data_IF_739634925167
#
_entry.id   IF_739634925167
#
_cell.length_a   1.000
_cell.length_b   1.000
_cell.length_c   1.000
_cell.angle_alpha   90.00
_cell.angle_beta   90.00
_cell.angle_gamma   90.00
#
_symmetry.space_group_name_H-M   'P 1'
#
loop_
_entity.id
_entity.type
_entity.pdbx_description
1 polymer ?
#
# COMPACT_ATOMS: atom_id res chain seq x y z
N UNK A 1 0.28 -6.58 -3.15
CA UNK A 1 0.21 -5.71 -1.82
C UNK A 1 0.62 -6.32 -0.89
N UNK A 2 0.73 -5.63 0.41
CA UNK A 2 0.99 -6.89 1.44
C UNK A 2 -0.26 -7.72 2.26
N UNK A 3 -1.94 -7.24 1.63
CA UNK A 3 -2.16 -8.05 2.29
C UNK A 3 -2.73 -9.59 1.05
N UNK A 4 -2.42 -9.33 -0.59
CA UNK A 4 -2.63 -10.55 -0.77
C UNK A 4 -1.45 -11.52 -0.94
N UNK A 5 -0.11 -11.28 -0.33
CA UNK A 5 0.78 -11.83 0.23
C UNK A 5 0.76 -12.37 1.88
N UNK A 6 0.37 -11.54 2.53
CA UNK A 6 -0.27 -11.73 3.82
C UNK A 6 -1.16 -13.56 3.64
N UNK A 7 -2.38 -13.24 2.83
CA UNK A 7 -3.18 -14.03 2.97
C UNK A 7 -2.82 -15.12 2.13
N UNK A 8 -2.22 -15.38 0.63
CA UNK A 8 -1.45 -16.42 0.52
C UNK A 8 -0.89 -17.10 1.71
N UNK A 9 -0.10 -16.43 2.31
CA UNK A 9 0.92 -17.12 3.51
C UNK A 9 -0.04 -17.71 4.51
N UNK A 10 -1.54 -17.29 4.47
CA UNK A 10 -1.96 -17.90 6.07
C UNK A 10 -3.39 -18.76 5.12
N UNK A 11 -3.35 -18.82 3.31
CA UNK A 11 -4.04 -20.05 3.30
C UNK A 11 -3.02 -20.94 3.15
N UNK A 12 -1.59 -20.42 2.94
CA UNK A 12 -0.73 -21.70 2.59
C UNK A 12 -0.28 -22.82 3.62
N UNK A 13 -1.17 -22.33 5.28
CA UNK A 13 -0.72 -22.88 6.30
C UNK A 13 -1.40 -24.27 5.98
N UNK A 14 -2.62 -24.27 5.14
CA UNK A 14 -3.79 -25.64 4.88
C UNK A 14 -3.59 -26.05 3.25
N UNK A 15 -3.60 -25.12 2.54
CA UNK A 15 -3.44 -25.39 1.18
C UNK A 15 -2.33 -25.27 0.45
N UNK A 16 -2.51 -25.92 -1.15
CA UNK A 16 -1.52 -25.61 -2.22
C UNK A 16 -1.62 -24.19 -2.67
N UNK A 17 -1.17 -23.00 -2.06
CA UNK A 17 -1.45 -21.64 -2.81
C UNK A 17 -0.42 -21.31 -3.88
N UNK A 18 -0.67 -20.85 -4.89
CA UNK A 18 0.08 -20.18 -5.74
C UNK A 18 -0.83 -18.24 -6.00
N UNK A 19 0.10 -17.58 -5.41
CA UNK A 19 0.01 -15.87 -5.32
C UNK A 19 0.80 -15.16 -6.90
N UNK A 20 0.38 -14.33 -7.58
CA UNK A 20 0.98 -13.38 -7.91
C UNK A 20 2.12 -12.58 -7.39
N UNK A 21 3.06 -13.10 -8.53
CA UNK A 21 4.54 -12.90 -7.93
C UNK A 21 4.87 -11.14 -8.57
N UNK A 22 5.93 -10.56 -7.41
CA UNK A 22 6.05 -8.88 -7.95
C UNK A 22 5.10 -8.02 -7.86
N UNK A 23 5.02 -7.66 -9.20
CA UNK A 23 4.08 -6.62 -9.93
C UNK A 23 3.14 -7.25 -11.05
N UNK A 24 2.77 -8.20 -10.95
CA UNK A 24 2.21 -8.65 -12.29
C UNK A 24 0.43 -9.09 -11.76
N UNK A 25 -0.01 -7.61 -12.18
CA UNK A 25 -1.48 -7.67 -11.60
C UNK A 25 -2.26 -6.84 -12.29
N UNK A 26 -1.33 -6.93 -13.59
CA UNK A 26 -2.09 -6.18 -15.15
C UNK A 26 -2.51 -7.22 -15.93
N UNK A 27 -3.54 -6.27 -16.86
CA UNK A 27 -3.72 -7.57 -18.24
C UNK A 27 -2.60 -8.23 -18.83
N UNK A 28 -1.35 -8.29 -18.47
CA UNK A 28 -0.27 -8.99 -18.86
C UNK A 28 0.01 -9.94 -17.78
N UNK A 29 0.24 -9.34 -16.82
CA UNK A 29 0.50 -10.29 -15.28
C UNK A 29 -0.34 -11.62 -14.85
N UNK A 30 -1.39 -10.91 -15.10
CA UNK A 30 -2.58 -12.17 -14.29
C UNK A 30 -2.41 -12.95 -15.64
N UNK A 31 -2.84 -13.28 -16.71
CA UNK A 31 -2.17 -14.54 -17.36
C UNK A 31 -1.45 -15.12 -17.21
N UNK A 32 -0.35 -14.47 -17.02
CA UNK A 32 1.05 -15.24 -16.47
C UNK A 32 1.17 -15.62 -15.51
N UNK A 33 0.44 -15.36 -14.10
CA UNK A 33 0.04 -15.75 -13.12
C UNK A 33 -0.66 -17.34 -13.05
N UNK A 34 -1.87 -16.78 -14.05
CA UNK A 34 -2.40 -17.70 -14.24
C UNK A 34 -2.46 -19.37 -14.96
N UNK A 35 -0.88 -19.26 -15.71
CA UNK A 35 -0.29 -20.02 -16.63
C UNK A 35 0.57 -21.18 -16.40
N UNK A 36 1.44 -20.01 -14.60
CA UNK A 36 2.33 -20.75 -13.87
C UNK A 36 1.36 -21.59 -12.80
N UNK A 37 0.07 -21.68 -12.29
CA UNK A 37 -0.80 -22.60 -11.43
C UNK A 37 -0.59 -24.04 -11.91
N UNK A 38 -0.39 -25.05 -11.29
CA UNK A 38 -0.18 -26.26 -11.79
C UNK A 38 -1.27 -26.74 -11.36
N UNK A 39 -1.77 -28.43 -11.40
CA UNK A 39 -2.86 -29.23 -11.15
C UNK A 39 -2.79 -29.62 -10.05
N UNK A 40 -2.06 -29.15 -9.12
CA UNK A 40 -1.40 -29.64 -7.68
C UNK A 40 -1.68 -27.98 -6.95
N UNK A 41 -2.19 -26.99 -7.46
CA UNK A 41 -2.54 -25.35 -7.13
C UNK A 41 -3.62 -25.77 -6.59
N UNK A 42 -4.54 -25.42 -5.20
CA UNK A 42 -5.71 -25.78 -4.80
C UNK A 42 -6.40 -24.63 -4.73
N UNK A 43 -5.16 -23.52 -3.95
CA UNK A 43 -6.17 -22.23 -4.04
C UNK A 43 -4.94 -20.85 -4.94
N UNK A 44 -5.66 -19.75 -6.05
CA UNK A 44 -4.75 -19.36 -6.62
C UNK A 44 -5.33 -17.53 -6.16
N UNK A 45 -4.10 -16.79 -5.29
CA UNK A 45 -4.26 -15.56 -4.90
C UNK A 45 -4.24 -14.59 -6.29
N UNK A 46 -4.91 -13.91 -6.66
CA UNK A 46 -4.41 -13.09 -7.87
C UNK A 46 -4.67 -11.45 -7.29
N UNK A 47 -3.64 -10.93 -7.40
CA UNK A 47 -3.47 -9.51 -7.29
C UNK A 47 -3.89 -8.94 -8.30
N UNK A 48 -5.22 -8.20 -8.29
CA UNK A 48 -5.56 -7.41 -9.45
C UNK A 48 -5.53 -5.28 -9.25
N UNK A 49 -4.22 -5.00 -10.37
CA UNK A 49 -4.09 -3.57 -10.07
C UNK A 49 -4.96 -2.83 -11.30
N UNK A 50 -5.08 -1.89 -10.87
CA UNK A 50 -6.28 -0.90 -12.04
C UNK A 50 -5.53 0.58 -12.22
N UNK A 51 -5.78 1.29 -13.13
CA UNK A 51 -5.41 2.42 -13.30
C UNK A 51 -6.63 3.35 -14.09
N UNK A 52 -7.45 2.78 -14.75
CA UNK A 52 -8.48 3.15 -14.78
C UNK A 52 -9.88 1.96 -15.16
N UNK A 53 -10.95 2.85 -14.72
CA UNK A 53 -12.36 1.91 -15.17
C UNK A 53 -12.14 0.99 -16.52
N UNK A 54 -13.34 -0.19 -16.13
CA UNK A 54 -12.90 -1.12 -17.29
C UNK A 54 -11.41 -2.23 -17.03
N UNK A 55 -10.54 -1.92 -16.17
CA UNK A 55 -9.42 -2.75 -16.14
C UNK A 55 -9.68 -4.05 -15.43
N UNK A 56 -10.36 -3.76 -13.94
CA UNK A 56 -11.01 -4.80 -12.94
C UNK A 56 -11.60 -5.66 -13.39
N UNK A 57 -12.68 -5.34 -14.47
CA UNK A 57 -13.81 -6.21 -15.11
C UNK A 57 -12.88 -6.99 -16.16
N UNK A 58 -11.71 -6.12 -16.99
CA UNK A 58 -10.93 -6.97 -17.82
C UNK A 58 -10.30 -8.34 -17.16
N UNK A 59 -9.50 -8.50 -15.82
CA UNK A 59 -8.59 -9.32 -14.91
C UNK A 59 -9.56 -9.86 -14.36
N UNK A 60 -10.80 -9.51 -14.04
CA UNK A 60 -11.96 -10.30 -12.90
C UNK A 60 -12.58 -11.65 -14.87
N UNK A 61 -12.42 -11.28 -15.68
CA UNK A 61 -12.88 -11.76 -17.00
C UNK A 61 -11.88 -13.02 -17.39
N UNK A 62 -10.56 -12.68 -17.09
CA UNK A 62 -9.26 -13.34 -17.45
C UNK A 62 -9.53 -14.22 -16.49
N UNK A 63 -9.39 -13.94 -15.09
CA UNK A 63 -9.02 -14.76 -14.02
C UNK A 63 -9.86 -15.31 -13.35
N UNK A 64 -11.59 -15.22 -13.44
CA UNK A 64 -12.80 -15.44 -13.20
C UNK A 64 -12.90 -15.80 -11.53
N UNK A 65 -12.57 -15.37 -10.73
CA UNK A 65 -12.48 -15.25 -9.18
C UNK A 65 -13.88 -15.65 -8.38
N UNK A 66 -13.62 -16.64 -8.00
CA UNK A 66 -15.12 -17.28 -7.09
C UNK A 66 -15.25 -16.24 -5.91
N UNK A 67 -13.52 -15.65 -5.22
CA UNK A 67 -14.15 -14.94 -4.39
C UNK A 67 -13.27 -13.56 -3.89
N UNK A 68 -13.56 -12.68 -3.17
CA UNK A 68 -12.52 -10.80 -3.94
C UNK A 68 -12.62 -10.57 -3.11
N UNK A 69 -11.86 -9.32 -2.32
CA UNK A 69 -11.23 -8.45 -1.09
C UNK A 69 -11.02 -7.20 -1.85
N UNK A 70 -11.61 -6.03 -1.65
CA UNK A 70 -11.02 -4.80 -1.88
C UNK A 70 -10.69 -4.69 -0.37
N UNK A 71 -9.78 -3.87 -0.65
CA UNK A 71 -8.69 -3.85 0.35
C UNK A 71 -9.13 -2.06 1.47
N UNK A 72 -8.99 -1.77 0.30
CA UNK A 72 -9.89 0.05 0.35
C UNK A 72 -9.83 1.12 -0.97
N UNK A 73 -10.64 2.06 -0.76
CA UNK A 73 -10.92 2.90 -1.69
C UNK A 73 -10.40 4.30 -1.51
N UNK A 74 -9.03 4.11 -1.96
CA UNK A 74 -8.16 5.07 -1.61
C UNK A 74 -8.27 5.86 -2.88
N UNK A 75 -7.01 7.16 -2.65
CA UNK A 75 -6.97 8.49 -3.67
C UNK A 75 -5.68 7.96 -4.08
N UNK A 76 -5.64 6.82 -5.31
CA UNK A 76 -4.82 6.07 -6.03
C UNK A 76 -5.04 6.52 -7.38
N UNK A 77 -4.35 6.67 -8.22
CA UNK A 77 -4.20 6.90 -9.83
C UNK A 77 -5.51 7.46 -10.60
N UNK A 78 -5.51 8.61 -9.32
CA UNK A 78 -6.65 10.03 -9.42
C UNK A 78 -6.92 10.46 -11.01
N UNK A 79 -5.84 10.66 -11.85
CA UNK A 79 -6.64 10.86 -13.41
C UNK A 79 -6.73 9.84 -14.16
N UNK A 80 -6.26 8.82 -13.81
CA UNK A 80 -6.55 7.85 -15.21
C UNK A 80 -7.95 7.22 -14.48
N UNK A 81 -8.65 7.02 -13.23
CA UNK A 81 -9.78 6.80 -13.40
C UNK A 81 -10.78 8.37 -13.11
N UNK A 82 -9.96 9.47 -13.20
CA UNK A 82 -11.19 10.60 -13.36
C UNK A 82 -11.70 11.17 -11.75
N UNK A 83 -11.27 10.88 -10.84
CA UNK A 83 -11.37 11.09 -9.02
C UNK A 83 -11.55 9.73 -8.52
N UNK A 84 -11.70 10.25 -7.29
CA UNK A 84 -12.26 9.73 -5.95
C UNK A 84 -13.71 8.69 -6.56
N UNK A 85 -14.48 9.23 -7.34
CA UNK A 85 -15.63 8.58 -7.75
C UNK A 85 -15.64 7.38 -8.65
N UNK A 86 -14.23 7.51 -9.95
CA UNK A 86 -14.06 6.83 -10.50
C UNK A 86 -12.98 5.76 -9.86
N UNK A 87 -12.24 5.76 -8.74
CA UNK A 87 -11.56 4.85 -8.35
C UNK A 87 -13.16 3.77 -7.55
N UNK A 88 -13.83 4.51 -7.07
CA UNK A 88 -15.07 3.65 -6.26
C UNK A 88 -15.61 2.85 -7.58
N UNK A 89 -15.88 3.00 -9.19
CA UNK A 89 -16.23 2.42 -9.45
C UNK A 89 -15.65 1.57 -10.52
N UNK A 90 -14.33 1.60 -10.12
CA UNK A 90 -13.52 0.96 -11.25
C UNK A 90 -12.81 -0.50 -10.05
N UNK A 91 -12.69 -0.36 -8.67
CA UNK A 91 -12.65 -1.33 -8.21
C UNK A 91 -13.81 -2.03 -7.89
N UNK A 92 -15.06 -1.54 -8.07
CA UNK A 92 -16.59 -1.79 -7.60
C UNK A 92 -16.54 -2.80 -8.99
N UNK A 93 -16.11 -3.15 -10.01
CA UNK A 93 -16.35 -3.95 -10.71
C UNK A 93 -15.37 -5.61 -10.58
N UNK A 94 -15.03 -5.70 -9.76
CA UNK A 94 -14.54 -6.85 -8.97
C UNK A 94 -16.24 -7.57 -8.33
N UNK A 95 -16.91 -6.36 -7.53
CA UNK A 95 -18.21 -6.81 -6.89
C UNK A 95 -19.01 -7.10 -8.14
N UNK A 96 -18.98 -6.48 -9.35
CA UNK A 96 -19.75 -6.52 -10.30
C UNK A 96 -19.94 -7.83 -10.60
N UNK A 97 -18.51 -8.60 -10.94
CA UNK A 97 -18.23 -9.63 -11.62
C UNK A 97 -19.00 -11.15 -10.37
N UNK A 98 -18.36 -10.68 -9.40
CA UNK A 98 -18.81 -11.55 -8.34
C UNK A 98 -20.09 -11.81 -8.12
N UNK A 99 -20.79 -10.88 -8.11
CA UNK A 99 -22.66 -10.55 -7.84
C UNK A 99 -22.89 -11.14 -9.09
N UNK A 100 -22.39 -11.59 -10.63
CA UNK A 100 -23.17 -12.03 -11.89
C UNK A 100 -22.89 -13.32 -11.71
N UNK A 101 -21.77 -13.86 -11.18
CA UNK A 101 -20.82 -15.24 -11.17
C UNK A 101 -21.56 -16.09 -10.07
N UNK A 102 -22.10 -15.73 -9.05
CA UNK A 102 -22.62 -16.34 -7.74
C UNK A 102 -21.41 -16.42 -7.06
N UNK A 103 -19.94 -15.43 -6.64
CA UNK A 103 -19.13 -15.77 -6.51
C UNK A 103 -19.89 -14.55 -4.82
N UNK A 104 -18.52 -14.23 -4.06
CA UNK A 104 -18.46 -14.07 -2.52
C UNK A 104 -17.16 -13.19 -2.17
N UNK A 105 -17.94 -11.82 -1.68
CA UNK A 105 -17.01 -10.24 -1.35
C UNK A 105 -16.61 -10.72 0.05
N UNK A 106 -15.52 -10.32 0.49
CA UNK A 106 -15.37 -10.54 1.97
C UNK A 106 -15.01 -8.32 1.88
N UNK A 107 -15.67 -8.43 3.16
CA UNK A 107 -15.57 -6.80 3.35
C UNK A 107 -15.65 -6.41 4.87
N UNK A 108 -14.75 -5.41 5.09
CA UNK A 108 -14.20 -4.86 6.10
C UNK A 108 -15.90 -4.07 6.73
N UNK A 109 -15.97 -4.42 7.51
CA UNK A 109 -17.76 -4.07 8.63
C UNK A 109 -17.71 -2.68 9.09
N UNK A 110 -16.35 -2.17 9.51
CA UNK A 110 -16.32 -0.79 9.75
C UNK A 110 -15.84 0.17 8.69
N UNK A 111 -15.93 -0.53 7.14
CA UNK A 111 -15.62 0.73 6.18
C UNK A 111 -16.71 1.24 5.54
N UNK A 112 -17.09 2.00 5.69
CA UNK A 112 -18.92 2.45 4.96
C UNK A 112 -19.04 2.61 3.64
N UNK A 113 -18.02 2.60 2.72
CA UNK A 113 -17.94 2.69 1.88
C UNK A 113 -17.97 1.50 0.78
N UNK A 114 -17.26 0.53 1.66
CA UNK A 114 -17.12 -1.34 0.75
C UNK A 114 -18.10 -1.53 1.06
N UNK A 115 -18.61 -1.56 2.64
CA UNK A 115 -20.48 -1.83 2.56
C UNK A 115 -21.17 -1.26 2.16
N UNK A 116 -21.35 -0.21 1.93
CA UNK A 116 -22.30 0.47 0.65
C UNK A 116 -21.99 -0.26 -0.71
N UNK A 117 -20.51 -0.12 -1.12
CA UNK A 117 -20.95 -0.74 -2.48
C UNK A 117 -20.98 -2.37 -2.77
N UNK A 118 -21.06 -2.95 -1.50
CA UNK A 118 -21.36 -4.57 -1.61
C UNK A 118 -22.84 -4.35 -1.18
N UNK A 119 -23.64 -3.67 -1.06
CA UNK A 119 -25.08 -3.62 -0.41
C UNK A 119 -25.80 -2.98 -2.10
N UNK A 120 -25.25 -2.03 -2.97
CA UNK A 120 -25.69 -1.60 -4.03
C UNK A 120 -25.80 -2.96 -5.09
N UNK A 121 -25.33 -4.11 -4.43
CA UNK A 121 -25.10 -5.45 -5.68
C UNK A 121 -26.36 -6.36 -5.04
N UNK A 122 -27.31 -6.10 -5.16
CA UNK A 122 -28.25 -6.93 -4.08
C UNK A 122 -28.55 -8.10 -3.95
N UNK A 123 -27.42 -9.19 -4.87
CA UNK A 123 -27.06 -10.71 -5.21
C UNK A 123 -26.27 -10.89 -5.14
N UNK A 124 -25.06 -10.33 -4.43
CA UNK A 124 -23.69 -10.38 -3.80
C UNK A 124 -23.93 -11.01 -2.25
N UNK A 125 -23.16 -12.36 -2.68
CA UNK A 125 -22.86 -13.13 -1.66
C UNK A 125 -22.12 -12.26 -0.55
N UNK A 126 -22.27 -11.74 0.64
CA UNK A 126 -21.05 -11.07 1.41
C UNK A 126 -20.20 -11.62 2.73
N UNK A 127 -18.81 -11.46 3.02
CA UNK A 127 -18.64 -11.97 4.29
C UNK A 127 -18.51 -11.16 4.98
N UNK A 128 -19.01 -10.95 5.63
CA UNK A 128 -18.76 -9.26 6.36
C UNK A 128 -17.22 -9.66 7.84
N UNK A 129 -16.20 -8.78 7.87
CA UNK A 129 -15.06 -8.83 8.89
C UNK A 129 -15.18 -8.28 9.37
N UNK A 130 -14.65 -7.71 11.09
CA UNK A 130 -14.13 -7.27 11.77
C UNK A 130 -12.95 -6.81 12.15
N UNK A 131 -12.31 -5.50 11.83
CA UNK A 131 -10.90 -5.62 11.55
C UNK A 131 -10.05 -5.86 13.43
N UNK A 132 -11.39 -6.02 14.20
CA UNK A 132 -10.74 -6.02 15.74
C UNK A 132 -10.20 -7.41 15.73
N UNK A 133 -10.52 -8.39 14.81
CA UNK A 133 -9.76 -9.97 14.95
C UNK A 133 -8.49 -9.51 14.85
N UNK A 134 -7.77 -8.76 14.60
CA UNK A 134 -6.28 -8.26 14.65
C UNK A 134 -5.71 -8.21 15.69
N UNK A 135 -6.85 -7.42 16.35
CA UNK A 135 -6.21 -7.29 18.03
C UNK A 135 -5.20 -7.84 18.94
N UNK A 136 -4.15 -7.69 19.22
CA UNK A 136 -3.55 -8.27 20.19
C UNK A 136 -2.79 -9.28 18.90
N UNK A 137 -2.50 -9.48 17.91
CA UNK A 137 -2.00 -10.21 17.26
C UNK A 137 -0.64 -9.89 16.61
N UNK A 138 0.67 -10.71 17.28
CA UNK A 138 1.59 -9.98 17.30
C UNK A 138 2.16 -10.34 15.73
N UNK A 139 2.49 -9.02 15.14
CA UNK A 139 3.47 -8.97 13.48
C UNK A 139 4.32 -7.65 13.51
N UNK A 140 5.09 -8.27 12.00
CA UNK A 140 6.17 -7.61 12.47
C UNK A 140 5.85 -6.41 11.18
N UNK A 141 5.03 -6.02 10.68
CA UNK A 141 4.39 -5.06 9.56
C UNK A 141 4.39 -3.92 10.17
N UNK A 142 4.96 -2.61 9.78
CA UNK A 142 5.01 -1.36 10.18
C UNK A 142 3.95 -0.68 9.75
N UNK A 143 3.17 0.14 10.78
CA UNK A 143 1.88 0.89 10.15
C UNK A 143 0.29 0.72 10.77
N UNK A 144 -0.23 1.38 11.59
CA UNK A 144 -1.46 0.55 12.06
C UNK A 144 -2.33 0.16 10.55
N UNK A 145 -2.56 0.71 9.60
CA UNK A 145 -3.29 0.20 8.55
C UNK A 145 -3.02 -0.99 8.01
N UNK A 146 -1.37 -1.83 8.93
CA UNK A 146 -1.10 -3.26 7.95
C UNK A 146 -2.05 -4.29 9.52
N UNK A 147 -2.47 -3.63 10.24
CA UNK A 147 -3.50 -4.40 11.06
C UNK A 147 -4.82 -3.93 10.65
N UNK A 148 -5.25 -4.15 9.18
CA UNK A 148 -6.50 -3.90 8.71
C UNK A 148 -5.96 -4.91 7.47
N UNK A 149 -5.03 -5.15 7.02
CA UNK A 149 -4.11 -6.21 6.21
C UNK A 149 -4.24 -7.66 6.69
N UNK A 150 -3.63 -7.57 7.67
CA UNK A 150 -3.62 -8.63 8.66
C UNK A 150 -5.37 -8.96 9.44
N UNK A 151 -6.40 -8.37 9.45
CA UNK A 151 -7.70 -8.44 10.11
C UNK A 151 -8.35 -9.33 8.73
N UNK A 152 -7.97 -8.69 7.40
CA UNK A 152 -8.36 -9.52 5.98
C UNK A 152 -7.97 -10.67 5.82
N UNK A 153 -6.74 -10.85 5.67
CA UNK A 153 -5.76 -12.22 6.19
C UNK A 153 -6.63 -13.59 7.22
N UNK A 154 -6.30 -12.81 8.18
CA UNK A 154 -7.14 -14.15 9.21
C UNK A 154 -8.87 -14.25 8.72
N UNK A 155 -9.37 -13.05 8.28
CA UNK A 155 -10.89 -13.19 8.14
C UNK A 155 -10.78 -14.32 6.35
N UNK A 156 -10.27 -14.18 5.71
CA UNK A 156 -9.77 -15.38 4.78
C UNK A 156 -9.79 -16.52 5.01
N UNK A 157 -8.33 -16.94 6.23
CA UNK A 157 -8.14 -18.01 6.90
C UNK A 157 -8.93 -18.43 7.50
N UNK A 158 -9.67 -18.13 8.14
CA UNK A 158 -10.75 -18.84 9.54
C UNK A 158 -11.79 -18.94 8.08
N UNK A 159 -12.36 -18.83 7.11
CA UNK A 159 -13.32 -18.43 6.23
C UNK A 159 -12.70 -19.89 5.64
N UNK A 160 -11.68 -20.01 5.10
CA UNK A 160 -11.03 -21.48 4.70
C UNK A 160 -10.96 -22.46 5.81
N UNK A 161 -10.76 -22.19 6.82
CA UNK A 161 -10.93 -23.65 7.70
C UNK A 161 -9.83 -23.99 8.38
N UNK A 162 -8.41 -22.48 7.99
CA UNK A 162 -7.18 -22.67 8.44
C UNK A 162 -7.25 -22.40 10.08
N UNK A 163 -6.63 -23.48 10.76
CA UNK A 163 -6.41 -23.35 11.86
C UNK A 163 -6.29 -21.79 12.66
N UNK A 164 -7.01 -22.10 13.90
CA UNK A 164 -6.45 -20.48 14.37
C UNK A 164 -4.98 -19.87 14.44
N UNK A 165 -4.46 -20.86 15.73
CA UNK A 165 -2.82 -20.81 15.58
C UNK A 165 -2.02 -20.47 14.87
N UNK A 166 -2.31 -21.47 13.85
CA UNK A 166 -1.37 -21.43 12.11
C UNK A 166 -1.57 -19.89 11.67
N UNK A 167 -2.79 -19.50 11.74
CA UNK A 167 -3.27 -18.25 10.89
C UNK A 167 -2.52 -17.36 11.86
N UNK A 168 -2.70 -17.40 12.86
CA UNK A 168 -1.46 -15.94 14.20
C UNK A 168 0.16 -17.00 13.76
N UNK A 169 0.49 -17.86 13.57
CA UNK A 169 2.03 -18.15 13.62
C UNK A 169 2.06 -17.55 12.09
N UNK A 170 1.50 -18.05 10.89
CA UNK A 170 2.02 -17.57 9.81
C UNK A 170 2.02 -15.82 9.72
N UNK A 171 1.45 -15.00 10.37
CA UNK A 171 0.91 -13.27 10.24
C UNK A 171 2.46 -13.35 11.37
N UNK A 172 2.55 -13.73 12.39
CA UNK A 172 4.03 -13.52 13.26
C UNK A 172 4.82 -13.30 12.47
N UNK A 173 5.37 -14.47 11.62
CA UNK A 173 6.34 -14.65 10.77
C UNK A 173 6.13 -13.80 9.63
N UNK A 174 5.73 -13.66 9.28
CA UNK A 174 5.46 -12.58 8.13
C UNK A 174 6.55 -11.63 7.97
N UNK A 175 7.14 -11.42 7.33
CA UNK A 175 8.41 -10.37 6.77
C UNK A 175 8.20 -10.09 5.71
N UNK A 176 8.18 -8.31 5.40
CA UNK A 176 7.84 -7.56 3.92
C UNK A 176 9.44 -7.35 3.51
N UNK A 177 9.48 -7.96 2.73
CA UNK A 177 10.90 -7.71 1.89
C UNK A 177 10.76 -6.49 0.31
N UNK A 178 9.72 -5.72 0.31
CA UNK A 178 9.18 -5.71 -1.23
C UNK A 178 9.31 -4.27 -0.65
N UNK A 179 10.26 -3.52 -0.11
CA UNK A 179 10.20 -1.80 0.46
C UNK A 179 8.64 -0.92 0.87
N UNK A 180 8.00 -2.06 1.21
CA UNK A 180 6.68 -1.31 1.96
C UNK A 180 6.37 -1.53 3.29
N UNK A 181 6.56 -0.59 3.40
CA UNK A 181 6.50 -0.52 5.42
C UNK A 181 7.50 -0.99 5.97
N UNK A 182 8.94 -0.81 5.05
CA UNK A 182 9.64 -1.79 5.79
C UNK A 182 11.00 -1.32 6.95
N UNK A 183 10.95 -1.70 8.17
CA UNK A 183 11.70 -1.24 8.99
C UNK A 183 13.47 -1.50 8.24
N UNK A 184 14.25 -1.65 8.26
CA UNK A 184 15.71 -1.39 8.24
C UNK A 184 16.81 -0.74 9.36
N UNK A 185 17.45 -1.31 10.20
CA UNK A 185 18.77 -0.31 10.56
C UNK A 185 20.03 -0.78 9.76
N UNK A 186 20.67 0.71 9.57
CA UNK A 186 22.01 0.91 8.70
C UNK A 186 22.79 0.67 9.98
N UNK A 187 24.02 1.08 9.59
CA UNK A 187 25.20 1.30 10.62
C UNK A 187 24.92 2.47 11.45
N UNK A 188 24.31 3.48 10.78
CA UNK A 188 23.95 5.32 10.78
C UNK A 188 22.71 5.74 11.21
N UNK A 189 21.84 4.66 10.65
CA UNK A 189 20.03 5.01 11.07
C UNK A 189 19.38 4.53 11.42
N UNK A 190 17.98 4.45 12.16
CA UNK A 190 16.69 3.61 11.54
C UNK A 190 16.18 3.75 10.10
N UNK A 191 15.76 3.45 9.95
CA UNK A 191 14.93 3.93 8.27
C UNK A 191 13.47 3.25 8.47
N UNK A 192 12.46 3.73 7.68
CA UNK A 192 11.31 3.49 7.36
C UNK A 192 10.83 3.28 6.01
N UNK A 193 11.63 2.23 4.86
CA UNK A 193 11.69 2.21 3.61
C UNK A 193 10.33 1.75 3.32
N UNK A 194 9.41 2.63 2.30
CA UNK A 194 8.00 3.00 1.98
C UNK A 194 8.28 3.33 0.47
N UNK A 195 9.05 3.22 -0.34
CA UNK A 195 9.33 3.47 -1.85
C UNK A 195 9.09 2.87 -2.78
N UNK A 196 8.20 1.64 -2.63
CA UNK A 196 7.75 0.46 -3.40
C UNK A 196 6.29 1.44 -4.64
N UNK A 197 5.53 2.56 -4.09
CA UNK A 197 4.29 3.23 -4.99
C UNK A 197 4.10 3.92 -3.41
N UNK A 198 3.61 5.29 -4.28
CA UNK A 198 3.31 6.25 -3.47
C UNK A 198 1.79 6.98 -4.04
N UNK A 199 1.03 7.23 -3.45
CA UNK A 199 -0.63 7.79 -3.48
C UNK A 199 -0.71 8.69 -2.39
N UNK A 200 -1.94 9.73 -2.74
CA UNK A 200 -2.23 10.64 -1.61
C UNK A 200 -2.49 9.61 -0.13
N UNK A 201 -3.56 8.74 -0.30
CA UNK A 201 -4.23 7.80 1.40
C UNK A 201 -2.64 6.89 1.44
N UNK A 202 -1.75 6.67 1.07
CA UNK A 202 -0.63 5.91 1.93
C UNK A 202 0.12 6.90 2.20
N UNK A 203 0.05 7.99 1.10
CA UNK A 203 1.80 9.21 1.66
C UNK A 203 1.19 9.88 3.09
N UNK A 204 -0.48 9.78 3.25
CA UNK A 204 -0.63 10.68 4.79
C UNK A 204 -0.81 9.51 5.52
N UNK A 205 -0.87 7.92 5.54
CA UNK A 205 -0.87 7.07 6.22
C UNK A 205 0.78 6.68 6.61
N UNK A 206 1.98 6.52 5.89
CA UNK A 206 2.79 6.55 6.62
C UNK A 206 3.45 7.41 6.99
N UNK A 207 3.59 8.88 6.78
CA UNK A 207 3.47 10.04 7.47
C UNK A 207 2.99 10.24 9.01
N UNK A 208 1.41 9.57 8.92
CA UNK A 208 0.81 9.71 10.25
C UNK A 208 1.50 9.09 11.34
N UNK A 209 2.14 7.51 10.38
CA UNK A 209 2.86 6.45 11.46
C UNK A 209 4.24 6.78 11.44
N UNK A 210 4.81 6.96 11.28
CA UNK A 210 6.03 7.92 11.44
C UNK A 210 6.17 8.80 12.14
N UNK A 211 5.02 9.92 12.02
CA UNK A 211 5.21 11.12 13.04
C UNK A 211 4.46 10.57 14.31
N UNK A 212 3.91 9.38 14.49
CA UNK A 212 3.73 9.14 15.78
C UNK A 212 4.30 8.35 16.74
N UNK A 213 5.32 7.67 16.16
CA UNK A 213 6.36 6.73 16.94
C UNK A 213 7.24 8.01 17.38
N UNK A 214 7.73 7.37 18.31
CA UNK A 214 8.93 7.47 19.33
C UNK A 214 9.97 7.44 18.86
N UNK A 215 11.44 8.50 18.84
CA UNK A 215 12.36 8.13 18.43
C UNK A 215 13.76 8.99 19.24
N UNK A 216 14.75 7.98 19.45
CA UNK A 216 15.84 8.90 20.16
C UNK A 216 16.59 10.19 19.51
N UNK A 217 16.67 9.88 18.31
CA UNK A 217 17.28 10.53 17.43
C UNK A 217 16.27 11.25 16.51
N UNK A 218 17.03 12.76 16.14
CA UNK A 218 15.62 13.73 15.44
C UNK A 218 14.95 12.71 13.97
N UNK A 219 13.94 13.11 13.58
CA UNK A 219 12.98 12.31 12.68
C UNK A 219 13.69 13.13 11.12
N UNK A 220 13.84 12.85 10.15
CA UNK A 220 13.89 13.29 8.87
C UNK A 220 13.07 12.35 7.64
N UNK A 221 12.55 13.22 7.15
CA UNK A 221 11.40 12.57 6.38
C UNK A 221 11.94 12.96 4.88
N UNK A 222 12.21 11.93 3.78
CA UNK A 222 12.28 12.18 2.49
C UNK A 222 11.06 11.71 1.61
N UNK A 223 10.38 12.44 1.14
CA UNK A 223 9.52 12.07 0.34
C UNK A 223 9.15 12.67 -1.33
N UNK A 224 9.55 11.52 -1.52
CA UNK A 224 9.51 11.78 -3.71
C UNK A 224 8.17 11.45 -4.38
N UNK A 225 8.31 12.22 -5.06
CA UNK A 225 6.67 12.69 -5.59
C UNK A 225 5.80 11.52 -6.16
N UNK A 226 3.98 11.69 -6.18
CA UNK A 226 3.22 10.76 -6.07
C UNK A 226 3.32 10.88 -6.95
N UNK A 227 2.85 10.25 -8.31
CA UNK A 227 2.80 10.19 -9.77
C UNK A 227 1.34 10.15 -9.90
N UNK A 228 1.11 9.96 -11.28
CA UNK A 228 -0.59 9.88 -11.81
C UNK A 228 -1.62 10.17 -10.69
N UNK A 229 -1.03 11.83 -10.45
CA UNK A 229 -2.49 12.70 -9.92
C UNK A 229 -3.03 13.44 -10.30
N UNK A 230 -2.59 14.07 -11.79
CA UNK A 230 -3.14 14.66 -13.20
C UNK A 230 -3.29 16.19 -12.12
N UNK A 231 -4.35 16.75 -12.12
CA UNK A 231 -4.84 17.81 -11.60
C UNK A 231 -5.27 18.21 -10.03
N UNK A 232 -4.88 16.88 -9.10
CA UNK A 232 -5.11 16.63 -7.89
C UNK A 232 -3.61 16.90 -7.27
N UNK A 233 -2.30 17.03 -8.11
CA UNK A 233 -1.13 16.47 -7.95
C UNK A 233 -0.72 17.86 -6.75
N UNK A 234 -1.32 19.33 -7.30
CA UNK A 234 -0.40 20.46 -6.61
C UNK A 234 -1.46 20.28 -4.84
N UNK A 235 -2.52 20.05 -5.16
CA UNK A 235 -3.44 19.74 -3.86
C UNK A 235 -2.82 18.82 -2.60
N UNK A 236 -2.86 18.07 -3.47
CA UNK A 236 -2.19 16.41 -2.52
C UNK A 236 -0.32 16.60 -2.21
N UNK A 237 0.40 17.07 -3.03
CA UNK A 237 1.62 17.39 -2.35
C UNK A 237 1.94 17.99 -1.51
N UNK A 238 0.80 19.24 -1.36
CA UNK A 238 0.97 20.54 -0.69
C UNK A 238 0.29 19.75 0.79
N UNK A 239 -0.37 19.15 0.74
CA UNK A 239 -1.29 18.79 2.11
C UNK A 239 -0.13 17.66 3.02
N UNK A 240 0.63 16.55 2.07
CA UNK A 240 1.54 15.89 2.32
C UNK A 240 2.82 16.70 3.05
N UNK A 241 3.35 17.82 2.42
CA UNK A 241 4.15 18.92 3.00
C UNK A 241 3.72 19.30 4.57
N UNK A 242 2.26 19.82 4.45
CA UNK A 242 1.59 20.59 5.74
C UNK A 242 1.28 19.48 6.52
N UNK A 243 1.21 17.83 6.51
CA UNK A 243 1.51 17.33 7.42
C UNK A 243 2.77 16.89 8.02
N UNK A 244 3.92 16.78 7.08
CA UNK A 244 4.79 16.46 7.96
C UNK A 244 5.62 17.47 8.49
N UNK A 245 5.20 18.83 7.65
CA UNK A 245 5.95 20.19 8.68
C UNK A 245 5.20 20.72 10.32
N UNK A 246 4.17 19.65 9.87
CA UNK A 246 3.18 19.88 11.27
C UNK A 246 3.54 18.65 12.35
N UNK A 247 4.77 18.07 12.27
CA UNK A 247 5.17 17.09 13.19
C UNK A 247 6.76 17.59 13.77
N UNK A 248 7.04 16.71 14.55
CA UNK A 248 8.46 16.96 14.91
C UNK A 248 9.96 16.69 13.78
N UNK A 249 9.93 16.62 12.66
CA UNK A 249 10.60 16.76 11.64
C UNK A 249 11.47 17.27 11.96
N UNK A 250 12.96 17.09 11.88
CA UNK A 250 14.11 18.00 11.78
C UNK A 250 14.27 18.65 10.54
N UNK A 251 14.06 17.13 9.34
CA UNK A 251 14.51 17.75 8.10
C UNK A 251 13.37 17.34 7.19
N UNK A 252 12.58 17.64 6.42
CA UNK A 252 11.97 17.97 5.44
C UNK A 252 12.66 17.66 3.85
N UNK A 253 13.07 16.52 3.27
CA UNK A 253 13.79 16.73 2.14
C UNK A 253 12.33 16.26 1.48
N UNK A 254 11.97 16.89 0.13
CA UNK A 254 11.77 16.69 -0.95
C UNK A 254 11.83 16.77 -2.16
N UNK A 255 11.87 15.74 -2.70
CA UNK A 255 12.53 15.08 -4.05
C UNK A 255 11.65 15.10 -5.41
N UNK A 256 11.34 15.82 -6.07
CA UNK A 256 11.14 15.28 -7.76
C UNK A 256 10.34 16.90 -7.55
N UNK A 257 9.72 16.90 -9.07
CA UNK A 257 9.11 18.28 -9.58
C UNK A 257 8.22 18.62 -8.84
N UNK A 258 7.05 17.72 -8.66
CA UNK A 258 5.63 18.50 -8.19
C UNK A 258 5.87 18.50 -6.57
N UNK A 259 6.60 18.06 -5.94
CA UNK A 259 6.73 18.38 -4.37
C UNK A 259 7.48 20.02 -4.38
N UNK A 260 8.58 19.77 -5.19
CA UNK A 260 9.46 21.32 -5.35
C UNK A 260 8.19 22.62 -5.77
N UNK A 261 7.27 21.89 -7.51
CA UNK A 261 6.19 23.00 -7.33
C UNK A 261 5.34 23.40 -5.99
N UNK A 262 4.72 22.60 -5.77
CA UNK A 262 3.69 22.50 -4.64
C UNK A 262 4.55 23.60 -3.40
N UNK A 263 5.60 23.22 -3.28
CA UNK A 263 6.43 23.74 -1.72
C UNK A 263 6.54 25.52 -2.00
N UNK A 264 6.94 25.75 -4.06
CA UNK A 264 7.22 26.95 -3.93
C UNK A 264 6.19 27.70 -4.15
N UNK A 265 4.66 27.19 -4.27
CA UNK A 265 3.44 27.49 -4.22
C UNK A 265 2.95 28.14 -3.05
N UNK A 266 3.15 27.37 -1.87
CA UNK A 266 3.23 27.59 -0.89
C UNK A 266 3.51 28.98 -0.42
N UNK A 267 4.55 29.70 -1.24
CA UNK A 267 4.83 30.92 -0.96
C UNK A 267 6.03 31.05 1.16
N UNK A 268 6.08 30.11 1.50
CA UNK A 268 6.57 30.35 3.04
C UNK A 268 7.98 29.78 2.62
N UNK A 269 8.73 30.08 3.49
CA UNK A 269 10.18 29.79 4.02
C UNK A 269 10.31 29.01 5.09
N UNK A 270 10.85 27.15 5.33
CA UNK A 270 11.20 26.60 6.72
C UNK A 270 12.60 26.11 6.61
N UNK A 271 13.31 26.64 7.25
CA UNK A 271 14.66 26.11 7.24
C UNK A 271 14.91 24.68 7.23
N UNK A 272 13.76 23.93 7.46
CA UNK A 272 14.10 22.22 7.78
C UNK A 272 13.70 21.77 6.38
N UNK A 273 13.46 22.41 5.47
CA UNK A 273 12.99 22.04 3.77
C UNK A 273 14.32 22.19 3.16
N UNK A 274 14.14 20.90 2.33
CA UNK A 274 15.92 20.61 1.49
C UNK A 274 14.62 20.48 0.16
N UNK A 275 14.73 20.98 -1.28
CA UNK A 275 14.55 20.89 -2.28
C UNK A 275 15.28 20.09 -3.44
N UNK A 276 14.85 18.92 -3.83
CA UNK A 276 15.97 18.22 -5.27
C UNK A 276 14.98 17.57 -6.36
N UNK A 277 15.92 18.30 -7.54
CA UNK A 277 15.08 17.82 -8.81
C UNK A 277 14.90 16.10 -8.61
N UNK A 278 15.94 15.56 -8.80
CA UNK A 278 16.07 14.30 -8.75
C UNK A 278 16.93 13.00 -7.23
N UNK A 279 16.26 12.06 -7.28
CA UNK A 279 17.28 10.98 -6.51
C UNK A 279 18.30 11.37 -6.30
N UNK A 280 19.16 11.61 -7.45
CA UNK A 280 20.89 11.72 -7.71
C UNK A 280 21.16 12.87 -7.36
N UNK A 281 20.73 13.90 -7.20
CA UNK A 281 20.64 15.34 -6.29
C UNK A 281 20.60 14.75 -4.93
N UNK A 282 19.37 14.66 -4.40
CA UNK A 282 19.60 14.05 -2.69
C UNK A 282 20.51 13.41 -2.62
N UNK A 283 20.89 11.97 -3.32
CA UNK A 283 21.91 11.27 -2.59
C UNK A 283 23.38 11.79 -2.98
N UNK A 284 23.86 13.04 -3.54
CA UNK A 284 25.02 13.58 -3.74
C UNK A 284 25.08 14.44 -2.18
N UNK A 285 23.92 15.16 -2.02
CA UNK A 285 23.54 15.72 -0.65
C UNK A 285 23.99 14.83 0.78
N UNK A 286 23.37 13.59 0.74
CA UNK A 286 23.81 12.55 1.84
C UNK A 286 25.14 12.01 1.69
N UNK A 287 26.20 12.46 0.41
CA UNK A 287 27.46 12.20 0.06
C UNK A 287 28.09 13.03 0.83
N UNK A 288 27.83 14.29 0.74
CA UNK A 288 28.54 15.29 0.97
C UNK A 288 28.13 15.47 2.60
N UNK A 289 26.89 15.27 3.29
CA UNK A 289 26.30 15.05 4.44
C UNK A 289 26.08 14.32 5.40
N UNK A 290 26.55 13.21 5.80
CA UNK A 290 25.34 11.78 5.99
C UNK A 290 24.73 12.07 7.18
N UNK A 291 23.51 11.59 7.49
CA UNK A 291 22.68 11.97 8.12
C UNK A 291 23.32 10.52 9.55
N UNK A 292 23.48 10.43 10.70
CA UNK A 292 23.62 10.16 11.52
C UNK A 292 22.72 9.84 12.77
N UNK A 293 22.18 8.65 13.33
CA UNK A 293 21.64 8.87 14.48
C UNK A 293 19.75 9.05 14.63
N UNK A 294 19.57 8.91 12.75
CA UNK A 294 18.11 9.84 12.86
C UNK A 294 17.39 8.27 12.50
N UNK A 295 15.97 8.21 12.54
CA UNK A 295 14.79 8.48 12.24
C UNK A 295 14.74 8.70 10.92
N UNK A 296 14.40 8.08 10.12
CA UNK A 296 14.04 8.50 8.44
C UNK A 296 12.67 7.73 8.30
N UNK A 297 12.17 8.45 7.54
CA UNK A 297 10.88 7.94 6.74
C UNK A 297 11.51 8.09 4.59
N UNK A 298 11.83 7.40 4.27
CA UNK A 298 12.21 7.36 2.72
C UNK A 298 10.26 7.32 2.14
N UNK A 299 10.16 7.80 1.92
CA UNK A 299 7.91 7.54 0.93
C UNK A 299 8.25 8.42 -0.57
N UNK A 300 7.90 7.63 -1.56
CA UNK A 300 7.82 8.35 -2.91
C UNK A 300 7.21 7.52 -3.60
N UNK A 301 6.56 7.50 -4.78
CA UNK A 301 6.55 6.76 -6.16
C UNK A 301 7.94 5.72 -6.47
N UNK A 302 7.65 4.94 -7.04
CA UNK A 302 8.90 3.66 -7.52
C UNK A 302 9.47 4.49 -8.58
N UNK A 303 9.31 5.13 -9.79
CA UNK A 303 9.96 5.82 -10.26
C UNK A 303 10.55 7.02 -9.70
N UNK A 304 10.65 7.40 -8.68
CA UNK A 304 11.34 8.20 -8.44
C UNK A 304 12.41 7.67 -8.06
N UNK A 305 12.75 6.28 -7.78
CA UNK A 305 13.82 5.49 -7.40
C UNK A 305 14.62 5.75 -5.54
N UNK A 306 14.08 6.07 -4.55
CA UNK A 306 13.65 6.63 -3.33
C UNK A 306 14.89 5.56 -2.64
N UNK A 307 14.62 4.24 -3.25
CA UNK A 307 15.36 3.33 -2.62
C UNK A 307 16.85 3.18 -2.68
N UNK A 308 17.63 3.78 -3.65
CA UNK A 308 19.22 4.50 -4.15
C UNK A 308 19.71 5.01 -3.12
N UNK A 309 19.05 5.99 -1.93
CA UNK A 309 19.00 6.50 -0.93
C UNK A 309 20.20 5.72 0.08
N UNK A 310 19.51 4.34 0.53
CA UNK A 310 19.24 3.39 1.25
C UNK A 310 21.19 3.49 1.44
N UNK A 311 21.92 2.69 0.25
CA UNK A 311 23.40 2.55 0.34
C UNK A 311 23.83 4.23 1.47
N UNK A 312 23.51 5.61 1.25
CA UNK A 312 23.89 6.59 1.55
C UNK A 312 23.02 6.73 3.52
N UNK A 313 22.86 5.91 3.97
CA UNK A 313 21.41 6.25 4.90
C UNK A 313 22.13 4.89 6.25
#
# INVERSE_FOLDING_TARGET
MASDLLVSRVLAEKYAVYATQGNLNNHIGVPLTLLAMTRDTELGVVEMGASACGEIALLCAIAEPNFGLITNVGRAHLEGFGGVEGVRRGKGELYDYLAANGGRAFVRRDDGTLVKMAAERGNLAVELYDPAIADGVGHRLEGAFNRLNVAAAMAVGRYFGVDEERIRDAVAAYRPDNNRSQRRSTARNTLVVDCYNANPSSMQASLANFLGEESVGGKVAVLGDMLELGAWSAAEHRAAVEQALAGDVEQLWLVGTEFSAAWRAMGCGDERVRLFATCDEAAAALQASPFAGKFVLLKGSHGIGLERLIEWL
#
